data_IF_198024145121
#
_entry.id   IF_198024145121
#
_cell.length_a   1.000
_cell.length_b   1.000
_cell.length_c   1.000
_cell.angle_alpha   90.00
_cell.angle_beta   90.00
_cell.angle_gamma   90.00
#
_symmetry.space_group_name_H-M   'P 1'
#
loop_
_entity.id
_entity.type
_entity.pdbx_description
1 polymer ?
#
# COMPACT_ATOMS: atom_id res chain seq x y z
N UNK A 1 19.45 23.28 -5.29
CA UNK A 1 18.40 23.51 -5.73
C UNK A 1 17.59 23.26 -3.86
N UNK A 2 17.13 24.23 -2.99
CA UNK A 2 16.07 23.80 -2.06
C UNK A 2 14.73 22.79 -2.72
N UNK A 3 14.32 21.31 -1.98
CA UNK A 3 13.17 21.12 -2.93
C UNK A 3 12.28 21.34 -2.08
N UNK A 4 11.21 21.60 -3.06
CA UNK A 4 9.75 21.95 -2.80
C UNK A 4 9.12 21.34 -1.52
N UNK A 5 8.18 21.41 -0.46
CA UNK A 5 7.70 21.31 1.09
C UNK A 5 6.93 20.39 -0.03
N UNK A 6 6.58 19.31 0.35
CA UNK A 6 5.91 17.78 0.28
C UNK A 6 4.61 18.48 0.27
N UNK A 7 4.16 18.20 -0.83
CA UNK A 7 2.40 18.55 -1.03
C UNK A 7 1.64 17.76 -0.76
N UNK A 8 0.75 18.32 -0.09
CA UNK A 8 -0.62 17.69 0.96
C UNK A 8 -1.07 16.56 0.29
N UNK A 9 -1.18 16.97 -1.04
CA UNK A 9 -1.80 15.15 -2.05
C UNK A 9 -0.40 14.47 -1.97
N UNK A 10 0.37 14.36 -1.89
CA UNK A 10 1.37 12.91 -1.92
C UNK A 10 1.39 12.53 -0.45
N UNK A 11 0.89 13.22 0.38
CA UNK A 11 0.89 12.62 1.53
C UNK A 11 -0.76 11.73 1.84
N UNK A 12 -1.76 11.98 1.07
CA UNK A 12 -2.76 11.18 1.24
C UNK A 12 -2.25 10.14 0.37
N UNK A 13 -1.95 10.40 -0.65
CA UNK A 13 -1.59 8.90 -1.66
C UNK A 13 -1.18 7.48 -0.97
N UNK A 14 0.24 8.48 -0.02
CA UNK A 14 1.22 7.68 -0.03
C UNK A 14 0.58 7.09 1.66
N UNK A 15 -0.45 7.71 2.48
CA UNK A 15 -1.27 6.94 3.60
C UNK A 15 -2.41 6.06 2.99
N UNK A 16 -2.40 6.44 1.78
CA UNK A 16 -3.80 5.08 1.20
C UNK A 16 -2.77 4.05 0.65
N UNK A 17 -1.39 4.29 -0.17
CA UNK A 17 -1.13 2.92 -0.21
C UNK A 17 -0.30 2.35 0.86
N UNK A 18 -0.05 2.87 1.64
CA UNK A 18 0.47 2.56 3.20
C UNK A 18 -0.86 1.83 4.28
N UNK A 19 -1.81 2.21 3.99
CA UNK A 19 -3.01 1.58 4.30
C UNK A 19 -3.54 0.54 3.50
N UNK A 20 -3.76 0.14 2.39
CA UNK A 20 -3.75 -0.89 1.18
C UNK A 20 -3.52 -1.76 1.82
N UNK A 21 -1.64 -1.45 1.41
CA UNK A 21 -0.70 -2.62 2.17
C UNK A 21 -1.23 -2.94 3.65
N UNK A 22 -1.21 -2.57 4.42
CA UNK A 22 -0.90 -3.01 5.80
C UNK A 22 -2.27 -3.56 5.98
N UNK A 23 -3.54 -3.23 5.43
CA UNK A 23 -4.79 -3.49 5.74
C UNK A 23 -5.29 -4.60 5.28
N UNK A 24 -4.71 -4.80 3.90
CA UNK A 24 -4.67 -6.22 3.19
C UNK A 24 -3.83 -6.80 3.69
N UNK A 25 -2.17 -7.19 4.33
CA UNK A 25 -1.95 -7.89 5.02
C UNK A 25 -2.34 -8.38 6.24
N UNK A 26 -3.04 -7.44 7.38
CA UNK A 26 -3.88 -7.13 8.80
C UNK A 26 -5.21 -8.33 8.34
N UNK A 27 -5.72 -8.41 6.74
CA UNK A 27 -7.01 -8.80 6.69
C UNK A 27 -6.93 -10.50 6.98
N UNK A 28 -5.56 -10.89 5.31
CA UNK A 28 -5.24 -11.42 5.06
C UNK A 28 -4.81 -12.52 6.56
N UNK A 29 -4.01 -12.14 7.08
CA UNK A 29 -4.07 -12.25 8.37
C UNK A 29 -4.46 -12.98 9.46
N UNK A 30 -5.77 -12.08 9.46
CA UNK A 30 -7.07 -12.06 10.73
C UNK A 30 -7.81 -13.40 9.78
N UNK A 31 -7.87 -13.29 8.31
CA UNK A 31 -8.89 -14.70 7.56
C UNK A 31 -8.09 -15.57 7.74
N UNK A 32 -6.97 -16.15 8.01
CA UNK A 32 -6.00 -17.21 7.88
C UNK A 32 -6.18 -17.86 9.75
N UNK A 33 -5.90 -16.93 10.28
CA UNK A 33 -5.28 -17.19 11.95
C UNK A 33 -5.92 -17.18 12.87
N UNK A 34 -7.25 -16.21 12.56
CA UNK A 34 -8.36 -15.79 13.54
C UNK A 34 -9.94 -16.33 13.57
N UNK A 35 -10.14 -16.61 11.96
CA UNK A 35 -11.15 -16.65 11.47
C UNK A 35 -11.46 -18.65 11.65
N UNK A 36 -10.24 -19.01 11.59
CA UNK A 36 -10.35 -20.55 10.91
C UNK A 36 -10.70 -21.05 12.54
N UNK A 37 -9.38 -20.96 13.65
CA UNK A 37 -10.23 -21.42 14.99
C UNK A 37 -11.30 -20.95 15.90
N UNK A 38 -11.76 -19.72 15.48
CA UNK A 38 -12.93 -19.43 15.79
C UNK A 38 -14.32 -19.68 15.27
N UNK A 39 -14.12 -20.13 14.20
CA UNK A 39 -15.36 -21.19 13.45
C UNK A 39 -15.13 -22.58 13.76
N UNK A 40 -14.21 -22.88 13.90
CA UNK A 40 -14.30 -24.30 14.17
C UNK A 40 -14.05 -24.79 16.08
N UNK A 41 -13.70 -24.07 16.56
CA UNK A 41 -13.96 -23.86 18.22
C UNK A 41 -15.31 -23.24 19.22
N UNK A 42 -15.80 -22.15 17.56
CA UNK A 42 -17.26 -21.49 18.58
C UNK A 42 -18.15 -22.11 17.97
N UNK A 43 -19.24 -23.24 18.80
CA UNK A 43 -20.63 -23.35 18.08
C UNK A 43 -21.65 -22.38 18.32
N UNK A 44 -21.26 -21.32 18.79
CA UNK A 44 -22.27 -20.57 19.12
C UNK A 44 -22.71 -19.59 17.67
N UNK A 45 -24.08 -19.40 16.60
CA UNK A 45 -24.65 -19.13 15.86
C UNK A 45 -24.04 -17.56 16.02
N UNK A 46 -24.41 -17.08 16.70
CA UNK A 46 -23.82 -14.97 16.74
C UNK A 46 -22.96 -15.19 16.32
N UNK A 47 -21.43 -15.70 17.24
CA UNK A 47 -19.95 -15.43 16.96
C UNK A 47 -19.85 -15.79 15.47
N UNK A 48 -20.34 -16.88 14.71
CA UNK A 48 -20.25 -17.43 13.18
C UNK A 48 -20.50 -15.88 12.44
N UNK A 49 -21.67 -15.57 12.77
CA UNK A 49 -22.32 -14.41 11.87
C UNK A 49 -21.46 -13.16 12.03
N UNK A 50 -21.14 -13.05 13.15
CA UNK A 50 -20.29 -11.91 13.81
C UNK A 50 -19.07 -12.40 12.61
N UNK A 51 -18.22 -12.84 12.53
CA UNK A 51 -16.88 -13.36 12.02
C UNK A 51 -17.29 -12.96 10.59
N UNK A 52 -18.15 -13.70 10.43
CA UNK A 52 -18.79 -13.16 8.44
C UNK A 52 -19.34 -11.93 8.04
N UNK A 53 -19.97 -11.25 9.04
CA UNK A 53 -20.10 -10.18 8.67
C UNK A 53 -18.85 -9.23 9.00
N UNK A 54 -17.25 -9.27 9.86
CA UNK A 54 -16.70 -8.83 9.73
C UNK A 54 -15.41 -8.66 9.05
N UNK A 55 -15.94 -10.43 8.26
CA UNK A 55 -15.20 -10.46 6.68
C UNK A 55 -15.49 -9.81 5.60
N UNK A 56 -17.03 -9.14 5.58
CA UNK A 56 -17.60 -8.86 4.41
C UNK A 56 -17.37 -7.43 4.47
N UNK A 57 -17.11 -6.93 5.65
CA UNK A 57 -16.86 -5.20 6.00
C UNK A 57 -15.72 -5.01 5.50
N UNK A 58 -14.44 -5.91 5.86
CA UNK A 58 -13.53 -6.25 5.62
C UNK A 58 -13.07 -5.60 4.46
N UNK A 59 -13.49 -7.34 3.79
CA UNK A 59 -13.32 -6.83 2.36
C UNK A 59 -14.04 -5.41 1.64
N UNK A 60 -15.13 -5.04 2.29
CA UNK A 60 -15.54 -3.96 1.68
C UNK A 60 -14.54 -2.62 1.75
N UNK A 61 -14.41 -2.64 3.03
CA UNK A 61 -13.34 -1.41 3.39
C UNK A 61 -12.16 -1.57 2.13
N UNK A 62 -11.17 -2.75 2.21
CA UNK A 62 -10.52 -3.03 1.07
C UNK A 62 -10.65 -2.61 -0.37
N UNK A 63 -11.64 -2.91 -0.99
CA UNK A 63 -12.03 -2.66 -2.31
C UNK A 63 -11.98 -1.12 -2.25
N UNK A 64 -12.68 -0.36 -1.27
CA UNK A 64 -12.83 1.13 -1.54
C UNK A 64 -11.85 1.70 -1.23
N UNK A 65 -10.55 1.21 -0.14
CA UNK A 65 -9.13 2.01 -0.50
C UNK A 65 -8.42 1.39 -1.72
N UNK A 66 -8.57 0.03 -2.28
CA UNK A 66 -7.82 0.03 -3.59
C UNK A 66 -8.61 1.00 -5.19
N UNK A 67 -10.04 1.45 -4.76
CA UNK A 67 -10.73 1.96 -5.66
C UNK A 67 -10.10 3.79 -5.44
N UNK A 68 -9.80 4.21 -3.77
CA UNK A 68 -9.25 5.22 -3.92
C UNK A 68 -7.65 5.58 -4.55
N UNK A 69 -7.23 4.69 -4.33
CA UNK A 69 -5.47 4.51 -5.28
C UNK A 69 -5.58 4.72 -6.48
N UNK A 70 -6.84 3.65 -6.71
CA UNK A 70 -7.09 3.68 -8.70
C UNK A 70 -7.07 4.59 -9.08
N UNK A 71 -8.07 5.70 -8.30
CA UNK A 71 -8.40 6.83 -9.13
C UNK A 71 -6.93 8.07 -8.58
N UNK A 72 -6.58 8.18 -7.33
CA UNK A 72 -5.54 8.53 -7.09
C UNK A 72 -4.49 8.57 -8.62
N UNK A 73 -4.22 7.10 -8.63
CA UNK A 73 -3.07 6.94 -9.15
C UNK A 73 -3.60 7.25 -11.23
N UNK A 74 -4.99 7.25 -11.24
CA UNK A 74 -5.47 7.24 -12.47
C UNK A 74 -5.19 9.24 -12.63
N UNK A 75 -5.30 10.55 -11.54
CA UNK A 75 -5.35 11.79 -11.84
C UNK A 75 -3.78 11.90 -11.50
N UNK A 76 -3.08 11.37 -11.14
CA UNK A 76 -1.61 11.75 -11.16
C UNK A 76 -1.18 11.57 -12.49
N UNK A 77 -1.48 10.34 -13.31
CA UNK A 77 -1.17 10.08 -14.66
C UNK A 77 -1.50 11.17 -15.44
N UNK A 78 -2.38 11.64 -15.17
CA UNK A 78 -3.12 13.21 -16.17
C UNK A 78 -2.07 14.15 -15.77
N UNK A 79 -1.22 14.43 -15.38
CA UNK A 79 -0.52 15.65 -15.11
C UNK A 79 0.98 14.61 -14.67
N UNK A 80 1.79 13.85 -15.71
CA UNK A 80 2.84 13.51 -15.55
C UNK A 80 4.60 14.09 -15.36
N UNK A 81 4.10 15.27 -15.56
CA UNK A 81 5.10 16.59 -14.92
C UNK A 81 5.16 16.99 -13.52
N UNK A 82 4.07 16.51 -12.78
CA UNK A 82 4.24 16.58 -11.03
C UNK A 82 5.10 15.39 -10.34
N UNK A 83 4.70 14.35 -10.99
CA UNK A 83 5.62 13.02 -10.12
C UNK A 83 6.35 12.46 -10.05
N UNK A 84 7.43 13.34 -8.75
CA UNK A 84 8.73 12.86 -8.76
C UNK A 84 8.83 11.35 -8.45
N UNK A 85 9.33 11.08 -10.06
CA UNK A 85 9.49 9.35 -10.09
C UNK A 85 10.40 8.52 -9.34
N UNK A 86 11.41 9.29 -8.80
CA UNK A 86 12.95 9.19 -8.48
C UNK A 86 12.65 9.18 -6.35
N UNK A 87 11.40 10.15 -5.95
CA UNK A 87 11.08 10.31 -4.59
C UNK A 87 10.26 9.03 -4.38
N UNK A 88 9.37 8.47 -5.44
CA UNK A 88 8.56 6.89 -5.63
C UNK A 88 9.79 5.93 -5.30
N UNK A 89 10.53 5.60 -6.46
CA UNK A 89 12.07 4.47 -6.34
C UNK A 89 12.24 4.62 -5.12
N UNK A 90 12.45 5.18 -4.36
CA UNK A 90 13.23 5.38 -2.71
C UNK A 90 12.71 4.78 -2.09
N UNK A 91 11.16 4.65 -2.03
CA UNK A 91 10.58 3.91 -1.17
C UNK A 91 10.22 2.43 -1.46
N UNK A 92 10.72 1.75 -2.26
CA UNK A 92 10.47 0.39 -2.68
C UNK A 92 11.80 -0.10 -3.12
N UNK A 93 13.28 0.60 -3.39
CA UNK A 93 14.57 0.00 -3.19
C UNK A 93 15.16 0.16 -1.60
N UNK A 94 14.80 -0.91 -0.44
CA UNK A 94 15.56 -1.02 0.69
C UNK A 94 16.57 -1.18 0.44
N UNK A 95 17.88 -0.82 0.01
CA UNK A 95 19.10 -0.90 0.18
C UNK A 95 19.97 -1.81 -0.76
N UNK A 96 19.69 -1.48 -2.30
CA UNK A 96 20.96 -1.92 -3.18
C UNK A 96 22.05 -0.53 -3.56
N UNK A 97 22.60 -0.63 -2.62
CA UNK A 97 24.08 0.17 -2.93
C UNK A 97 24.31 -0.26 -4.55
N UNK A 98 24.10 1.32 -5.32
CA UNK A 98 24.89 1.01 -6.44
C UNK A 98 26.42 1.28 -6.23
N UNK A 99 27.21 0.29 -6.53
CA UNK A 99 28.79 0.86 -6.36
C UNK A 99 29.01 1.94 -7.28
N UNK A 100 29.61 2.64 -6.87
CA UNK A 100 30.19 4.10 -7.92
C UNK A 100 30.62 3.35 -9.21
N UNK A 101 30.41 3.76 -9.97
CA UNK A 101 30.54 3.26 -11.70
C UNK A 101 32.09 4.44 -11.45
N UNK A 102 32.97 3.44 -11.61
CA UNK A 102 34.36 4.51 -11.64
C UNK A 102 34.34 4.95 -13.16
N UNK A 103 34.39 6.78 -13.35
CA UNK A 103 34.63 6.96 -14.55
C UNK A 103 35.84 6.21 -15.59
N UNK A 104 35.54 6.10 -16.41
CA UNK A 104 36.38 5.56 -17.58
C UNK A 104 36.25 6.68 -18.64
N UNK A 105 37.43 7.17 -18.11
CA UNK A 105 37.87 8.31 -18.92
C UNK A 105 38.77 7.71 -20.02
N UNK A 106 38.01 7.58 -21.15
CA UNK A 106 38.97 6.57 -22.21
C UNK A 106 39.01 7.91 -23.56
N UNK A 107 39.86 8.57 -23.15
CA UNK A 107 40.65 9.09 -24.41
C UNK A 107 40.76 8.40 -25.59
N UNK A 108 39.87 8.37 -26.75
CA UNK A 108 40.29 8.48 -27.82
C UNK A 108 40.09 9.34 -29.24
#
# INVERSE_FOLDING_TARGET
MPRPPVGVKHRLLWLAVHADKVGSDAYVVYALVVAPPVLTLVDDPAVRIAVWLSLIFGAIALAALGMCMAIGLGLASRNPDDIDFDWYRSHFESGVEIPPTSHVHGDR
#
